data_IF_144460399468
#
_entry.id   IF_144460399468
#
_cell.length_a   1.000
_cell.length_b   1.000
_cell.length_c   1.000
_cell.angle_alpha   90.00
_cell.angle_beta   90.00
_cell.angle_gamma   90.00
#
_symmetry.space_group_name_H-M   'P 1'
#
loop_
_entity.id
_entity.type
_entity.pdbx_description
1 polymer ?
#
# COMPACT_ATOMS: atom_id res chain seq x y z
N UNK A 1 -11.29 5.26 -29.33
CA UNK A 1 -10.30 4.24 -28.68
C UNK A 1 -10.59 4.88 -26.84
N UNK A 2 -10.43 4.38 -26.30
CA UNK A 2 -10.23 5.11 -24.61
C UNK A 2 -8.46 5.36 -24.52
N UNK A 3 -8.03 6.44 -24.16
CA UNK A 3 -6.57 7.30 -23.79
C UNK A 3 -6.01 6.14 -23.51
N UNK A 4 -4.41 6.35 -23.42
CA UNK A 4 -3.75 5.00 -23.15
C UNK A 4 -3.50 5.17 -21.53
N UNK A 5 -3.49 4.90 -20.98
CA UNK A 5 -2.93 5.19 -19.27
C UNK A 5 -3.81 4.94 -18.39
N UNK A 6 -5.29 4.59 -19.16
CA UNK A 6 -6.49 4.27 -17.78
C UNK A 6 -5.95 2.53 -17.50
N UNK A 7 -7.39 2.23 -16.69
CA UNK A 7 -7.60 1.09 -16.20
C UNK A 7 -7.73 -0.34 -17.70
N UNK A 8 -8.58 0.47 -18.48
CA UNK A 8 -9.08 -0.43 -19.36
C UNK A 8 -8.08 -0.22 -20.83
N UNK A 9 -6.96 0.85 -20.86
CA UNK A 9 -6.05 0.92 -21.90
C UNK A 9 -4.65 1.02 -20.73
N UNK A 10 -4.30 0.22 -19.97
CA UNK A 10 -3.10 0.68 -19.47
C UNK A 10 -2.22 0.88 -20.14
N UNK A 11 -0.80 1.78 -20.31
CA UNK A 11 0.21 1.95 -20.54
C UNK A 11 1.28 0.42 -20.80
N UNK A 12 1.59 -0.34 -21.99
CA UNK A 12 2.72 -1.49 -21.91
C UNK A 12 3.77 -1.18 -21.80
N UNK A 13 4.19 -1.72 -19.96
CA UNK A 13 5.72 -1.62 -20.03
C UNK A 13 6.39 -1.80 -20.79
N UNK A 14 7.45 -1.55 -20.79
CA UNK A 14 8.31 -2.15 -21.96
C UNK A 14 8.43 -2.32 -23.08
N UNK A 15 7.03 -1.86 -23.46
CA UNK A 15 6.53 -2.28 -25.03
C UNK A 15 5.83 -3.52 -25.17
N UNK A 16 5.63 -4.53 -23.60
CA UNK A 16 5.30 -5.82 -23.81
C UNK A 16 4.02 -5.65 -23.97
N UNK A 17 3.40 -7.00 -24.62
CA UNK A 17 1.43 -6.63 -24.94
C UNK A 17 1.25 -8.16 -24.08
N UNK A 18 0.62 -8.15 -23.51
CA UNK A 18 -0.06 -9.84 -22.81
C UNK A 18 -0.22 -11.17 -23.45
N UNK A 19 -1.78 -10.09 -24.19
CA UNK A 19 -2.11 -11.53 -25.19
C UNK A 19 -1.06 -11.66 -26.14
N UNK A 20 -0.82 -10.81 -27.04
CA UNK A 20 0.23 -11.38 -28.16
C UNK A 20 1.51 -11.85 -27.67
N UNK A 21 2.21 -11.87 -26.75
CA UNK A 21 3.38 -12.42 -26.09
C UNK A 21 2.50 -14.14 -25.47
N UNK A 22 1.69 -13.79 -25.09
CA UNK A 22 0.84 -15.16 -24.80
C UNK A 22 0.18 -15.97 -25.86
N UNK A 23 -0.39 -15.45 -26.98
CA UNK A 23 -0.76 -16.03 -28.31
C UNK A 23 0.62 -16.48 -29.13
N UNK A 24 1.60 -16.04 -28.93
CA UNK A 24 3.15 -16.44 -29.61
C UNK A 24 3.78 -17.22 -28.98
N UNK A 25 3.48 -17.50 -27.82
CA UNK A 25 3.98 -18.73 -27.23
C UNK A 25 3.62 -20.07 -27.66
N UNK A 26 1.77 -19.66 -27.00
CA UNK A 26 1.41 -21.11 -27.26
C UNK A 26 1.12 -21.45 -28.71
N UNK A 27 1.17 -20.55 -29.55
CA UNK A 27 1.57 -20.77 -30.89
C UNK A 27 2.77 -21.86 -31.08
N UNK A 28 4.14 -21.22 -30.70
CA UNK A 28 5.48 -21.81 -30.35
C UNK A 28 5.67 -22.83 -29.70
N UNK A 29 4.94 -23.62 -29.13
CA UNK A 29 4.44 -24.44 -27.93
C UNK A 29 5.83 -24.28 -27.18
N UNK A 30 6.10 -22.93 -26.84
CA UNK A 30 7.28 -22.71 -25.81
C UNK A 30 6.48 -21.72 -24.77
N UNK A 31 7.58 -21.57 -23.30
CA UNK A 31 7.28 -21.08 -21.82
C UNK A 31 7.95 -19.71 -22.30
N UNK A 32 6.97 -18.42 -22.32
CA UNK A 32 7.23 -17.55 -22.22
C UNK A 32 9.14 -17.56 -21.10
N UNK A 33 9.66 -16.35 -22.04
CA UNK A 33 11.27 -16.09 -21.09
C UNK A 33 11.30 -14.60 -21.06
N UNK A 34 10.99 -13.62 -19.89
CA UNK A 34 10.97 -12.35 -19.89
C UNK A 34 12.63 -11.61 -20.09
N UNK A 35 12.84 -11.13 -21.22
CA UNK A 35 13.98 -10.63 -21.38
C UNK A 35 13.93 -9.49 -20.94
N UNK A 36 13.37 -8.65 -20.60
CA UNK A 36 13.15 -7.66 -19.94
C UNK A 36 13.26 -7.66 -18.21
N UNK A 37 12.89 -8.90 -17.77
CA UNK A 37 13.36 -8.75 -16.32
C UNK A 37 14.23 -10.27 -16.15
N UNK A 38 15.23 -10.64 -16.29
CA UNK A 38 15.60 -11.96 -17.06
C UNK A 38 15.90 -12.55 -15.73
N UNK A 39 15.85 -14.17 -15.72
CA UNK A 39 16.27 -15.35 -14.52
C UNK A 39 17.56 -15.03 -14.37
N UNK A 40 18.45 -14.21 -13.48
CA UNK A 40 19.36 -13.61 -13.36
C UNK A 40 19.97 -12.23 -12.36
N UNK A 41 21.20 -12.24 -11.81
CA UNK A 41 21.30 -11.79 -10.54
C UNK A 41 20.94 -10.14 -10.81
N UNK A 42 20.85 -9.67 -12.09
CA UNK A 42 20.69 -8.27 -12.68
C UNK A 42 19.34 -7.78 -11.79
N UNK A 43 18.12 -9.25 -11.99
CA UNK A 43 16.93 -8.97 -11.74
C UNK A 43 16.64 -8.85 -9.72
N UNK A 44 17.53 -9.73 -9.10
CA UNK A 44 17.62 -9.82 -7.94
C UNK A 44 18.41 -8.49 -7.23
N UNK A 45 19.46 -8.41 -8.21
CA UNK A 45 19.98 -7.26 -7.44
C UNK A 45 21.55 -7.90 -6.67
N UNK A 46 22.24 -6.64 -6.24
CA UNK A 46 24.34 -7.26 -6.39
C UNK A 46 24.25 -7.19 -4.57
N UNK A 47 23.29 -6.28 -3.72
CA UNK A 47 23.31 -5.94 -2.66
C UNK A 47 22.30 -6.01 -1.42
N UNK A 48 21.07 -7.08 -1.96
CA UNK A 48 20.46 -7.91 -1.49
C UNK A 48 20.59 -9.02 -0.72
N UNK A 49 21.96 -9.75 -0.99
CA UNK A 49 22.33 -10.48 -0.17
C UNK A 49 23.37 -10.85 -0.53
N UNK A 50 24.55 -11.75 0.39
CA UNK A 50 26.03 -12.11 0.25
C UNK A 50 26.24 -12.79 -1.12
N UNK A 51 27.28 -12.52 -1.54
CA UNK A 51 27.49 -13.00 -2.91
C UNK A 51 27.36 -14.48 -3.25
N UNK A 52 27.85 -15.25 -1.72
CA UNK A 52 27.73 -16.61 -2.13
C UNK A 52 26.18 -17.10 -1.76
N UNK A 53 25.59 -16.48 -1.24
CA UNK A 53 24.04 -16.44 -1.42
C UNK A 53 23.60 -16.18 -2.81
N UNK A 54 23.93 -15.19 -3.13
CA UNK A 54 23.56 -14.67 -4.69
C UNK A 54 23.73 -15.70 -5.61
N UNK A 55 25.46 -16.38 -6.06
CA UNK A 55 25.59 -17.22 -6.66
C UNK A 55 24.75 -18.71 -6.65
N UNK A 56 24.25 -19.03 -5.36
CA UNK A 56 23.36 -20.05 -5.24
C UNK A 56 22.06 -19.98 -5.77
N UNK A 57 21.46 -19.02 -6.25
CA UNK A 57 20.30 -18.79 -6.21
C UNK A 57 19.62 -19.18 -7.78
N UNK A 58 19.19 -20.27 -7.92
CA UNK A 58 17.85 -21.10 -8.38
C UNK A 58 16.62 -19.76 -8.64
N UNK A 59 16.22 -20.34 -10.18
CA UNK A 59 15.14 -19.51 -10.75
C UNK A 59 14.61 -21.04 -10.99
N UNK A 60 13.02 -21.16 -10.81
CA UNK A 60 12.60 -22.11 -10.84
C UNK A 60 10.74 -21.46 -11.59
N UNK A 61 10.02 -22.43 -12.65
CA UNK A 61 9.02 -21.94 -12.54
C UNK A 61 7.96 -23.14 -11.63
N UNK A 62 6.71 -22.63 -10.98
CA UNK A 62 5.87 -23.67 -10.80
C UNK A 62 6.26 -25.09 -11.71
N UNK A 63 5.26 -26.11 -10.44
CA UNK A 63 5.75 -27.98 -11.50
C UNK A 63 4.57 -28.09 -11.77
N UNK A 64 4.16 -27.60 -13.16
CA UNK A 64 3.02 -27.76 -13.62
C UNK A 64 2.98 -29.20 -14.36
N UNK A 65 3.15 -30.02 -14.26
CA UNK A 65 3.13 -31.01 -14.69
C UNK A 65 1.61 -32.27 -13.73
N UNK A 66 1.10 -32.28 -15.07
CA UNK A 66 -0.53 -32.82 -14.51
C UNK A 66 -0.30 -34.32 -13.58
N UNK A 67 0.49 -34.95 -12.71
CA UNK A 67 1.01 -35.67 -12.26
C UNK A 67 1.36 -35.45 -10.40
N UNK A 68 1.11 -34.37 -10.53
CA UNK A 68 1.40 -33.88 -9.08
C UNK A 68 0.23 -33.79 -8.34
N UNK A 69 0.02 -34.35 -7.22
CA UNK A 69 -0.99 -34.16 -6.09
C UNK A 69 -1.42 -32.77 -5.93
N UNK A 70 -0.49 -31.47 -6.42
CA UNK A 70 -0.96 -30.05 -5.99
C UNK A 70 -0.32 -29.82 -7.10
N UNK A 71 -1.75 -29.22 -8.17
CA UNK A 71 -1.16 -28.49 -9.34
C UNK A 71 -1.36 -26.85 -8.74
N UNK A 72 -0.19 -26.19 -9.62
CA UNK A 72 -0.11 -24.88 -9.25
C UNK A 72 -1.52 -24.21 -9.53
N UNK A 73 -1.82 -23.07 -8.83
CA UNK A 73 -3.08 -22.44 -9.00
C UNK A 73 -2.48 -20.79 -8.87
N UNK A 74 -3.43 -19.95 -10.10
CA UNK A 74 -3.17 -18.43 -9.57
C UNK A 74 -3.67 -18.28 -8.80
N UNK A 75 -5.09 -18.00 -8.73
CA UNK A 75 -6.17 -18.00 -7.82
C UNK A 75 -7.12 -18.92 -7.04
N UNK A 76 -7.22 -19.52 -5.99
CA UNK A 76 -8.02 -20.41 -5.64
C UNK A 76 -8.91 -20.32 -5.13
N UNK A 77 -9.55 -19.53 -3.94
CA UNK A 77 -10.70 -19.00 -3.35
C UNK A 77 -10.57 -17.63 -3.85
N UNK A 78 -10.14 -16.87 -4.28
CA UNK A 78 -10.01 -15.28 -4.56
C UNK A 78 -8.53 -14.89 -3.65
N UNK A 79 -8.70 -13.53 -3.97
CA UNK A 79 -7.13 -13.18 -3.52
C UNK A 79 -7.45 -12.80 -2.01
N UNK A 80 -7.00 -13.47 -1.17
CA UNK A 80 -7.16 -13.11 0.36
C UNK A 80 -5.32 -12.66 1.52
N UNK A 81 -5.52 -11.79 2.42
CA UNK A 81 -4.52 -11.47 2.98
C UNK A 81 -4.09 -13.14 3.89
N UNK A 82 -4.12 -13.71 3.66
CA UNK A 82 -3.83 -15.35 4.41
C UNK A 82 -3.00 -15.98 3.34
N UNK A 83 -2.86 -15.29 2.35
CA UNK A 83 -2.19 -15.96 0.74
C UNK A 83 -0.91 -15.08 1.16
N UNK A 84 -0.76 -14.49 1.76
CA UNK A 84 0.53 -13.28 1.68
C UNK A 84 1.28 -14.23 3.11
N UNK A 85 2.88 -14.59 2.81
CA UNK A 85 3.89 -14.85 3.84
C UNK A 85 4.98 -14.53 3.53
N UNK A 86 5.61 -13.18 3.78
CA UNK A 86 6.89 -12.18 3.56
C UNK A 86 7.85 -13.14 3.51
N UNK A 87 8.91 -13.48 2.63
CA UNK A 87 10.00 -14.19 2.04
C UNK A 87 11.13 -13.18 2.86
N UNK A 88 12.37 -13.43 2.24
CA UNK A 88 13.81 -13.17 2.78
C UNK A 88 13.93 -11.27 2.31
N UNK A 89 12.92 -11.02 1.79
CA UNK A 89 13.04 -9.68 0.75
C UNK A 89 12.69 -8.90 2.16
N UNK A 90 13.28 -7.53 2.00
CA UNK A 90 12.33 -6.39 2.89
C UNK A 90 11.36 -5.73 2.40
N UNK A 91 10.36 -6.29 1.98
CA UNK A 91 9.55 -6.01 1.55
C UNK A 91 8.57 -5.75 2.26
N UNK A 92 7.89 -6.09 3.11
CA UNK A 92 6.99 -5.76 4.24
C UNK A 92 6.02 -4.81 4.20
N UNK A 93 6.46 -3.22 3.46
CA UNK A 93 5.81 -1.99 3.00
C UNK A 93 4.95 -2.43 1.73
N UNK A 94 5.11 -3.30 1.37
CA UNK A 94 4.36 -3.54 -0.41
C UNK A 94 3.39 -4.81 0.44
N UNK A 95 4.09 -5.62 1.08
CA UNK A 95 3.01 -6.83 1.24
C UNK A 95 1.89 -6.55 2.35
N UNK A 96 2.19 -5.38 3.13
CA UNK A 96 1.50 -5.00 3.99
C UNK A 96 0.36 -3.82 3.21
N UNK A 97 0.42 -3.44 2.08
CA UNK A 97 -0.54 -2.16 1.09
C UNK A 97 -1.00 -3.67 0.52
N UNK A 98 -0.28 -4.65 -0.22
CA UNK A 98 -1.21 -6.00 -0.60
C UNK A 98 -2.12 -5.95 0.23
N UNK A 99 -2.03 -6.23 1.20
CA UNK A 99 -3.02 -7.05 3.06
C UNK A 99 -3.97 -5.93 2.44
N UNK A 100 -3.93 -4.78 2.65
CA UNK A 100 -5.26 -4.15 2.56
C UNK A 100 -5.69 -3.97 0.90
N UNK A 101 -5.04 -4.61 0.13
CA UNK A 101 -5.87 -4.55 -1.21
C UNK A 101 -6.59 -5.95 -1.57
N UNK A 102 -6.28 -6.97 -0.59
CA UNK A 102 -6.71 -7.92 -0.67
C UNK A 102 -8.62 -7.56 0.11
N UNK A 103 -8.56 -6.52 0.96
CA UNK A 103 -10.02 -6.51 1.40
C UNK A 103 -10.69 -5.75 0.52
N UNK A 104 -10.46 -4.92 -0.29
CA UNK A 104 -10.90 -4.15 -1.45
C UNK A 104 -11.21 -5.12 -3.01
N UNK A 105 -12.13 -5.63 -3.50
CA UNK A 105 -12.33 -6.25 -4.84
C UNK A 105 -12.31 -4.77 -6.19
N UNK A 106 -13.05 -3.98 -5.48
CA UNK A 106 -12.70 -2.63 -6.72
C UNK A 106 -11.26 -2.45 -7.12
N UNK A 107 -10.35 -2.28 -6.07
CA UNK A 107 -8.52 -1.92 -6.32
C UNK A 107 -8.46 -3.02 -6.88
N UNK A 108 -8.52 -4.51 -6.27
CA UNK A 108 -7.82 -5.86 -6.70
C UNK A 108 -8.31 -5.78 -7.93
N UNK A 109 -9.53 -5.95 -8.69
CA UNK A 109 -9.19 -6.26 -9.58
C UNK A 109 -8.70 -5.46 -10.89
N UNK A 110 -8.53 -4.12 -10.79
CA UNK A 110 -7.63 -3.87 -11.36
C UNK A 110 -6.44 -3.63 -11.26
N UNK A 111 -5.21 -4.11 -10.21
CA UNK A 111 -4.27 -4.70 -10.23
C UNK A 111 -4.03 -6.16 -10.75
N UNK A 112 -5.07 -7.12 -10.12
CA UNK A 112 -4.42 -7.94 -10.85
C UNK A 112 -6.03 -9.43 -11.53
N UNK A 113 -5.78 -8.98 -12.79
CA UNK A 113 -6.19 -9.46 -13.97
C UNK A 113 -6.95 -11.16 -13.97
N UNK A 114 -8.06 -10.92 -14.41
CA UNK A 114 -8.79 -12.31 -14.02
C UNK A 114 -8.12 -13.33 -15.13
N UNK A 115 -7.97 -12.90 -16.33
CA UNK A 115 -7.89 -13.74 -17.63
C UNK A 115 -6.42 -14.46 -17.54
N UNK A 116 -5.80 -14.77 -16.44
CA UNK A 116 -4.82 -16.05 -16.31
C UNK A 116 -4.85 -16.89 -15.35
N UNK A 117 -3.91 -18.36 -15.75
CA UNK A 117 -4.44 -19.38 -14.90
C UNK A 117 -3.41 -20.24 -15.33
N UNK A 118 -3.35 -21.15 -14.56
CA UNK A 118 -2.34 -22.15 -14.95
C UNK A 118 -2.64 -23.47 -15.89
N UNK A 119 -4.21 -23.42 -15.28
CA UNK A 119 -4.54 -25.24 -15.93
C UNK A 119 -5.38 -24.35 -17.78
N UNK A 120 -4.96 -23.38 -18.27
CA UNK A 120 -5.88 -23.27 -19.00
C UNK A 120 -5.04 -22.09 -20.25
N UNK A 121 -4.45 -22.26 -21.18
CA UNK A 121 -4.22 -21.73 -21.72
C UNK A 121 -2.20 -21.03 -21.40
N UNK A 122 -2.22 -21.73 -20.75
CA UNK A 122 -0.43 -21.68 -19.88
C UNK A 122 0.30 -21.53 -20.99
N UNK A 123 0.91 -20.46 -20.81
CA UNK A 123 2.51 -20.06 -21.56
C UNK A 123 3.40 -19.72 -20.45
N UNK A 124 3.49 -19.72 -19.43
CA UNK A 124 4.60 -19.42 -18.55
C UNK A 124 4.78 -18.11 -18.53
N UNK A 125 3.03 -16.98 -18.71
CA UNK A 125 3.13 -15.97 -18.46
C UNK A 125 2.59 -15.24 -17.90
N UNK A 126 2.18 -13.88 -17.01
CA UNK A 126 1.73 -13.38 -16.49
C UNK A 126 1.61 -11.68 -16.30
N UNK A 127 0.55 -11.25 -15.90
CA UNK A 127 0.48 -9.95 -15.82
C UNK A 127 -0.43 -9.28 -14.50
N UNK A 128 0.53 -8.10 -14.43
CA UNK A 128 -0.58 -7.25 -13.27
C UNK A 128 -0.23 -5.92 -13.59
N UNK A 129 -1.14 -4.87 -12.89
CA UNK A 129 -1.14 -3.43 -13.60
C UNK A 129 -0.91 -2.82 -11.94
N UNK A 130 -0.51 -1.49 -12.26
CA UNK A 130 0.04 -0.53 -11.31
C UNK A 130 0.08 0.83 -11.71
N UNK A 131 -0.32 1.77 -11.06
CA UNK A 131 -0.45 2.87 -11.08
C UNK A 131 0.80 3.82 -10.81
N UNK A 132 1.58 4.05 -11.88
CA UNK A 132 2.60 4.97 -12.20
C UNK A 132 2.05 6.73 -12.10
N UNK A 133 2.56 6.98 -11.22
CA UNK A 133 2.42 8.88 -11.64
C UNK A 133 1.49 9.39 -12.78
N UNK A 134 0.01 8.94 -12.08
CA UNK A 134 -0.84 9.41 -13.26
C UNK A 134 -1.38 8.69 -13.99
N UNK A 135 -0.74 7.43 -14.28
CA UNK A 135 -1.18 6.21 -15.61
C UNK A 135 -0.81 5.06 -15.24
N UNK A 136 -1.89 4.36 -15.27
CA UNK A 136 -1.95 2.53 -14.96
C UNK A 136 -1.13 2.01 -16.35
N UNK A 137 -0.01 0.72 -15.61
CA UNK A 137 0.80 0.53 -16.30
C UNK A 137 0.74 -1.33 -15.96
N UNK A 138 0.52 -1.64 -17.16
CA UNK A 138 0.28 -3.04 -17.18
C UNK A 138 1.63 -3.97 -17.50
N UNK A 139 2.28 -4.68 -16.70
CA UNK A 139 3.71 -5.21 -16.43
C UNK A 139 3.54 -6.99 -16.88
N UNK A 140 3.63 -7.35 -17.52
CA UNK A 140 4.42 -8.80 -17.92
C UNK A 140 5.32 -9.07 -17.64
N UNK A 141 4.85 -10.33 -16.45
CA UNK A 141 6.12 -11.05 -16.24
C UNK A 141 6.04 -12.93 -16.54
N UNK A 142 6.81 -13.52 -16.26
CA UNK A 142 7.11 -15.00 -16.96
C UNK A 142 6.65 -15.65 -15.37
N UNK A 143 6.57 -16.82 -15.20
CA UNK A 143 6.31 -17.67 -13.85
C UNK A 143 7.71 -18.28 -13.18
N UNK A 144 9.21 -17.67 -13.61
CA UNK A 144 9.84 -18.09 -12.99
C UNK A 144 10.69 -17.56 -11.88
N UNK A 145 10.49 -17.92 -10.80
CA UNK A 145 10.56 -17.75 -9.27
C UNK A 145 11.90 -17.42 -8.66
N UNK A 146 12.48 -17.01 -8.06
CA UNK A 146 13.86 -17.12 -7.40
C UNK A 146 13.83 -17.66 -6.12
N UNK A 147 14.39 -19.17 -5.67
CA UNK A 147 14.79 -20.05 -5.15
C UNK A 147 15.85 -20.08 -4.53
N UNK A 148 16.25 -20.41 -3.04
CA UNK A 148 17.55 -20.31 -2.54
C UNK A 148 17.12 -21.81 -1.16
N UNK A 149 18.33 -22.58 -0.86
CA UNK A 149 17.94 -22.88 0.19
C UNK A 149 16.58 -24.29 0.40
N UNK A 150 16.02 -24.21 -0.82
CA UNK A 150 15.05 -25.23 -0.61
C UNK A 150 13.50 -24.09 -0.21
N UNK A 151 13.79 -23.04 -0.34
CA UNK A 151 12.51 -21.93 -0.60
C UNK A 151 12.69 -20.80 -1.28
N UNK A 152 11.35 -20.55 -1.62
CA UNK A 152 11.43 -19.01 -2.45
C UNK A 152 11.83 -18.17 -1.77
N UNK A 153 12.49 -17.14 -2.67
CA UNK A 153 13.63 -15.89 -2.11
C UNK A 153 12.34 -14.51 -1.62
N UNK A 154 11.09 -15.02 -2.81
CA UNK A 154 9.63 -14.36 -2.45
C UNK A 154 8.91 -14.41 -1.39
N UNK A 155 8.17 -13.73 -1.70
CA UNK A 155 6.57 -14.49 -1.05
C UNK A 155 6.78 -15.69 -1.15
N UNK A 156 6.22 -16.41 -0.07
CA UNK A 156 5.89 -18.37 0.00
C UNK A 156 4.69 -18.48 -0.72
N UNK A 157 4.40 -19.64 -1.90
CA UNK A 157 3.29 -20.08 -2.21
C UNK A 157 2.87 -20.67 -0.99
N UNK A 158 1.11 -20.50 -0.94
CA UNK A 158 0.85 -21.02 0.16
C UNK A 158 0.97 -22.88 -0.21
N UNK A 159 0.74 -23.58 0.84
CA UNK A 159 0.87 -25.01 0.76
C UNK A 159 -0.27 -25.79 -0.29
N UNK A 160 -1.11 -24.92 -0.97
CA UNK A 160 -2.34 -25.00 -1.60
C UNK A 160 -1.49 -24.75 -3.00
N UNK A 161 0.04 -24.28 -3.21
CA UNK A 161 0.53 -24.00 -4.79
C UNK A 161 -0.37 -22.91 -5.19
N UNK A 162 -0.79 -21.70 -4.60
CA UNK A 162 -1.09 -20.55 -5.14
C UNK A 162 0.10 -19.53 -5.39
N UNK A 163 -0.12 -18.82 -5.91
CA UNK A 163 1.59 -18.55 -7.01
C UNK A 163 0.69 -16.84 -7.17
N UNK A 164 -0.43 -15.86 -6.90
CA UNK A 164 -0.46 -14.68 -7.28
C UNK A 164 -0.02 -14.20 -6.52
N UNK A 165 0.91 -14.31 -4.94
CA UNK A 165 1.80 -13.29 -4.34
C UNK A 165 2.60 -13.34 -4.99
N UNK A 166 3.37 -14.26 -4.82
CA UNK A 166 5.10 -14.27 -5.24
C UNK A 166 4.62 -13.51 -6.77
N UNK A 167 4.01 -14.04 -8.01
CA UNK A 167 4.32 -13.09 -9.35
C UNK A 167 3.60 -11.50 -9.22
N UNK A 168 2.96 -11.28 -8.13
CA UNK A 168 2.61 -10.05 -7.94
C UNK A 168 3.82 -9.05 -7.72
N UNK A 169 4.88 -10.11 -6.45
CA UNK A 169 5.79 -9.26 -5.88
C UNK A 169 6.84 -9.08 -6.95
N UNK A 170 6.99 -9.81 -8.19
CA UNK A 170 8.29 -10.00 -9.19
C UNK A 170 7.82 -9.15 -10.33
N UNK A 171 6.30 -8.57 -10.25
CA UNK A 171 5.79 -8.17 -11.33
C UNK A 171 6.25 -6.35 -10.79
N UNK A 172 5.97 -6.40 -9.28
CA UNK A 172 6.34 -5.10 -9.12
C UNK A 172 8.06 -4.88 -8.66
N UNK A 173 8.39 -5.99 -8.85
CA UNK A 173 10.16 -6.09 -8.67
C UNK A 173 10.75 -5.31 -9.72
N UNK A 174 10.42 -5.96 -10.85
CA UNK A 174 10.46 -5.23 -12.27
C UNK A 174 9.69 -3.80 -12.67
N UNK A 175 9.06 -3.59 -12.10
CA UNK A 175 8.84 -2.29 -12.40
C UNK A 175 9.67 -1.58 -11.28
N UNK A 176 9.99 -1.74 -10.58
CA UNK A 176 10.97 -1.21 -9.36
C UNK A 176 12.25 -1.52 -10.57
N UNK A 177 12.90 -2.43 -10.75
CA UNK A 177 13.89 -2.62 -11.63
C UNK A 177 14.68 -3.65 -11.27
N UNK A 178 14.18 -3.76 -9.93
CA UNK A 178 15.61 -5.43 -9.13
C UNK A 178 14.48 -5.70 -7.65
N UNK A 179 14.80 -6.86 -7.31
CA UNK A 179 14.07 -7.25 -5.73
C UNK A 179 14.45 -6.40 -5.14
N UNK A 180 16.32 -6.01 -5.11
CA UNK A 180 16.48 -5.38 -4.35
C UNK A 180 16.32 -4.12 -4.26
N UNK A 181 15.48 -3.34 -5.25
CA UNK A 181 14.84 -2.11 -5.02
C UNK A 181 13.77 -2.27 -4.31
N UNK A 182 13.11 -3.38 -3.87
CA UNK A 182 11.84 -3.47 -2.89
C UNK A 182 12.01 -3.89 -1.40
N UNK A 183 13.29 -3.30 -1.12
CA UNK A 183 14.44 -4.24 0.17
C UNK A 183 14.05 -2.63 0.80
N UNK A 184 13.30 -2.18 1.75
CA UNK A 184 12.77 -1.09 2.05
C UNK A 184 12.01 0.33 1.63
N UNK A 185 11.14 0.84 2.25
CA UNK A 185 9.87 1.51 1.64
C UNK A 185 9.22 2.49 2.11
N UNK A 186 8.11 2.83 1.90
CA UNK A 186 6.94 3.55 2.57
C UNK A 186 5.78 2.91 1.74
N UNK A 187 5.12 2.40 2.83
CA UNK A 187 3.66 1.44 2.48
C UNK A 187 2.97 2.44 1.77
N UNK A 188 2.76 3.77 2.23
CA UNK A 188 1.80 4.93 1.33
C UNK A 188 2.02 4.58 0.01
N UNK A 189 3.59 4.52 -0.67
CA UNK A 189 4.00 4.35 -1.75
C UNK A 189 3.59 3.20 -2.89
N UNK A 190 3.36 2.18 -1.89
CA UNK A 190 2.76 1.02 -2.31
C UNK A 190 1.30 1.40 -2.24
N UNK A 191 0.62 1.98 -1.20
CA UNK A 191 -0.85 2.21 -1.66
C UNK A 191 -1.29 2.65 -2.45
N UNK A 192 -0.60 3.99 -3.35
CA UNK A 192 -0.95 4.66 -4.37
C UNK A 192 -0.68 3.93 -5.47
N UNK A 193 0.56 3.16 -5.48
CA UNK A 193 0.71 2.35 -6.60
C UNK A 193 -0.01 1.17 -7.03
N UNK A 194 -1.19 0.94 -6.08
CA UNK A 194 -1.74 -0.33 -6.47
C UNK A 194 -3.19 -0.01 -6.11
N UNK A 195 -3.12 1.25 -6.17
CA UNK A 195 -5.05 2.27 -5.86
C UNK A 195 -5.06 3.43 -7.10
N UNK A 196 -4.03 3.91 -7.42
CA UNK A 196 -3.89 5.59 -8.16
C UNK A 196 -4.87 6.39 -6.84
N UNK A 197 -5.00 6.27 -5.75
CA UNK A 197 -5.46 7.12 -5.36
C UNK A 197 -4.97 7.98 -4.28
N UNK A 198 -5.72 8.72 -3.66
CA UNK A 198 -5.01 10.22 -2.87
C UNK A 198 -4.62 9.62 -1.04
N UNK A 199 -3.08 9.41 -0.68
CA UNK A 199 -2.57 8.90 -0.11
C UNK A 199 -2.87 10.25 1.09
N UNK A 200 -3.05 9.75 2.43
CA UNK A 200 -3.00 10.88 3.73
C UNK A 200 -1.85 10.09 4.45
N UNK A 201 -0.96 10.85 5.63
CA UNK A 201 0.22 10.04 6.16
C UNK A 201 -0.19 11.31 7.33
N UNK A 202 -0.60 10.27 8.50
CA UNK A 202 -0.44 10.53 10.05
C UNK A 202 0.37 9.96 10.57
N UNK A 203 1.50 11.39 11.55
CA UNK A 203 2.29 10.68 12.88
C UNK A 203 1.69 10.70 13.67
N UNK A 204 1.82 9.29 14.26
CA UNK A 204 1.91 8.42 15.70
C UNK A 204 2.26 8.87 16.64
N UNK A 205 3.30 9.60 17.00
CA UNK A 205 3.93 10.07 17.80
C UNK A 205 3.39 11.42 17.96
N UNK A 206 2.89 12.54 17.13
CA UNK A 206 2.35 13.60 17.51
C UNK A 206 0.71 13.22 16.83
N UNK A 207 -0.14 12.55 17.13
CA UNK A 207 -1.54 12.54 16.76
C UNK A 207 -2.32 14.03 16.49
N UNK A 208 -2.83 14.03 15.84
CA UNK A 208 -4.05 15.02 15.34
C UNK A 208 -4.88 14.59 16.50
N UNK A 209 -5.86 15.48 16.88
CA UNK A 209 -6.79 15.30 18.23
C UNK A 209 -8.18 14.46 17.89
N UNK A 210 -8.67 14.49 16.31
CA UNK A 210 -9.43 13.77 15.88
C UNK A 210 -8.68 11.98 15.70
N UNK A 211 -7.73 11.83 15.55
CA UNK A 211 -7.45 10.64 14.68
C UNK A 211 -8.74 9.09 14.99
N UNK A 212 -8.89 9.45 16.20
CA UNK A 212 -9.66 7.45 16.48
C UNK A 212 -11.13 8.06 15.21
N UNK A 213 -11.29 9.20 15.27
CA UNK A 213 -12.04 9.44 14.25
C UNK A 213 -12.14 9.12 13.02
N UNK A 214 -10.88 9.66 12.58
CA UNK A 214 -9.79 9.40 11.11
C UNK A 214 -9.95 7.85 10.66
N UNK A 215 -9.77 7.30 11.27
CA UNK A 215 -9.46 5.74 11.77
C UNK A 215 -10.44 5.04 11.46
N UNK A 216 -11.48 5.29 12.41
CA UNK A 216 -12.65 4.90 12.22
C UNK A 216 -13.45 4.65 10.81
N UNK A 217 -13.74 6.61 10.57
CA UNK A 217 -14.12 6.78 9.12
C UNK A 217 -13.43 6.11 8.16
N UNK A 218 -12.20 5.91 8.51
CA UNK A 218 -11.23 5.37 7.44
C UNK A 218 -11.68 3.58 6.84
N UNK A 219 -11.50 3.04 8.00
CA UNK A 219 -12.60 1.57 8.16
C UNK A 219 -13.82 1.15 7.74
N UNK A 220 -14.89 2.29 7.85
CA UNK A 220 -15.83 2.44 7.16
C UNK A 220 -16.31 2.87 5.65
N UNK A 221 -15.02 3.70 5.51
CA UNK A 221 -15.30 4.02 3.92
C UNK A 221 -15.08 3.01 3.03
N UNK A 222 -14.03 1.73 3.73
CA UNK A 222 -13.46 0.88 2.50
C UNK A 222 -11.96 1.88 1.99
N UNK A 223 -11.53 2.53 2.97
CA UNK A 223 -10.09 3.10 2.81
C UNK A 223 -9.25 2.23 3.12
N UNK A 224 -7.68 1.99 2.15
CA UNK A 224 -6.98 1.41 1.99
C UNK A 224 -5.50 1.91 3.62
N UNK A 225 -5.38 1.18 4.61
CA UNK A 225 -4.86 1.53 5.55
C UNK A 225 -3.81 0.77 6.01
N UNK A 226 -2.50 1.49 5.80
CA UNK A 226 -1.45 0.77 6.34
C UNK A 226 -0.57 1.84 7.62
N UNK A 227 0.54 0.79 8.74
CA UNK A 227 0.94 1.71 9.79
C UNK A 227 2.42 1.23 9.78
N UNK A 228 3.22 1.62 10.54
CA UNK A 228 4.77 1.52 10.63
C UNK A 228 5.27 1.48 12.43
N UNK A 229 6.05 0.02 12.51
CA UNK A 229 6.58 0.33 13.71
C UNK A 229 7.78 1.03 13.48
N UNK A 230 8.12 1.79 14.66
CA UNK A 230 9.34 2.87 14.99
C UNK A 230 10.53 1.71 14.45
N UNK A 231 11.65 2.17 13.95
CA UNK A 231 13.03 1.23 13.76
C UNK A 231 13.78 1.46 14.70
N UNK A 232 14.94 0.07 15.09
CA UNK A 232 15.64 0.31 15.94
C UNK A 232 16.78 0.63 15.59
N UNK A 233 17.74 1.08 16.29
CA UNK A 233 19.22 1.46 16.61
C UNK A 233 20.07 0.14 15.55
N UNK A 234 19.99 -0.97 15.63
CA UNK A 234 20.50 -1.64 14.71
C UNK A 234 19.38 -2.36 13.48
N UNK A 235 20.62 -2.65 12.25
CA UNK A 235 19.57 -2.60 11.13
C UNK A 235 19.06 -3.89 11.12
N UNK A 236 17.58 -4.09 10.52
CA UNK A 236 17.09 -5.17 10.48
C UNK A 236 15.67 -5.09 11.70
N UNK A 237 15.02 -5.93 11.10
CA UNK A 237 13.35 -6.12 11.83
C UNK A 237 13.68 -7.26 13.12
N UNK A 238 13.19 -6.82 13.96
CA UNK A 238 13.05 -7.68 15.23
C UNK A 238 12.18 -7.94 15.97
N UNK A 239 11.45 -8.89 16.62
CA UNK A 239 10.62 -8.78 16.94
C UNK A 239 10.78 -9.16 18.45
N UNK A 240 9.71 -7.82 19.43
CA UNK A 240 9.68 -7.20 20.65
C UNK A 240 8.92 -8.00 21.47
N UNK A 241 9.15 -8.21 22.94
CA UNK A 241 8.50 -9.29 23.46
C UNK A 241 6.45 -9.22 23.68
N UNK A 242 6.32 -7.57 22.90
CA UNK A 242 5.29 -7.36 22.80
C UNK A 242 4.69 -8.44 21.71
N UNK A 243 5.39 -8.99 21.08
CA UNK A 243 5.38 -9.53 19.84
C UNK A 243 5.13 -8.73 18.77
N UNK A 244 4.99 -7.31 18.63
CA UNK A 244 5.20 -6.34 17.62
C UNK A 244 6.65 -6.45 16.84
N UNK A 245 7.05 -6.31 15.57
CA UNK A 245 8.09 -6.53 14.88
C UNK A 245 8.48 -4.83 14.72
N UNK A 246 9.73 -4.70 15.35
CA UNK A 246 10.15 -3.31 14.90
C UNK A 246 10.95 -2.88 13.80
N UNK A 247 10.57 -1.87 13.46
CA UNK A 247 11.41 -1.33 11.62
C UNK A 247 10.01 -1.81 10.42
N UNK A 248 9.21 -2.00 11.27
CA UNK A 248 8.26 -3.39 10.05
C UNK A 248 6.60 -2.73 9.55
N UNK A 249 6.14 -2.66 8.70
CA UNK A 249 4.99 -2.10 8.06
C UNK A 249 3.60 -3.27 8.59
N UNK A 250 2.87 -2.66 8.66
CA UNK A 250 1.52 -3.59 9.42
C UNK A 250 0.71 -3.10 8.20
N UNK A 251 -0.73 -3.76 8.15
CA UNK A 251 -1.97 -3.57 7.38
C UNK A 251 -2.74 -3.08 8.45
N UNK A 252 -3.60 -1.96 8.17
CA UNK A 252 -4.45 -1.72 9.80
C UNK A 252 -5.90 -2.03 8.74
N UNK A 253 -6.32 -3.42 9.21
CA UNK A 253 -7.40 -3.87 8.56
C UNK A 253 -9.23 -3.40 8.29
N UNK A 254 -9.40 -3.35 9.69
CA UNK A 254 -10.21 -2.35 10.17
C UNK A 254 -10.29 -1.77 11.65
N UNK A 255 -11.00 -0.73 11.65
CA UNK A 255 -11.61 -0.60 13.21
C UNK A 255 -13.03 -0.43 13.98
N UNK A 256 -13.04 -0.58 14.32
CA UNK A 256 -14.35 0.00 15.34
C UNK A 256 -14.84 -0.05 16.86
N UNK A 257 -15.82 0.61 17.35
CA UNK A 257 -15.86 0.62 18.71
C UNK A 257 -16.84 -0.35 19.37
N UNK A 258 -16.22 -0.56 20.62
CA UNK A 258 -16.86 -1.86 21.11
C UNK A 258 -17.16 -1.52 22.94
N UNK A 259 -18.40 -2.12 23.25
CA UNK A 259 -18.55 -2.11 24.72
C UNK A 259 -17.68 -2.89 25.47
N UNK A 260 -17.17 -2.19 26.27
CA UNK A 260 -16.70 -3.24 27.38
C UNK A 260 -16.31 -2.66 28.74
N UNK A 261 -17.14 -3.81 29.92
CA UNK A 261 -16.90 -3.30 31.07
C UNK A 261 -18.04 -1.76 31.17
N UNK A 262 -18.41 -1.41 30.40
CA UNK A 262 -19.65 -0.27 30.56
C UNK A 262 -19.10 1.05 30.12
N UNK A 263 -17.99 0.85 29.23
CA UNK A 263 -17.58 1.38 28.38
C UNK A 263 -17.00 1.31 26.87
N UNK A 264 -17.05 2.64 25.89
CA UNK A 264 -16.66 2.36 24.86
C UNK A 264 -15.44 2.61 24.77
N UNK A 265 -14.89 1.47 23.74
CA UNK A 265 -13.03 1.20 23.86
C UNK A 265 -13.27 1.40 22.33
N UNK A 266 -12.18 1.56 21.55
CA UNK A 266 -12.41 2.04 20.23
C UNK A 266 -11.09 1.17 20.28
N UNK A 267 -11.13 -0.15 18.87
CA UNK A 267 -10.33 -1.15 18.40
C UNK A 267 -9.65 -0.79 17.15
N UNK A 268 -8.04 -1.26 16.80
CA UNK A 268 -8.12 -1.02 15.48
C UNK A 268 -7.42 -2.70 15.39
N UNK A 269 -7.77 -2.97 14.36
CA UNK A 269 -7.44 -4.13 13.76
C UNK A 269 -6.16 -4.24 12.68
N UNK A 270 -5.09 -5.33 12.99
CA UNK A 270 -3.81 -5.17 12.38
C UNK A 270 -3.20 -6.16 12.44
N UNK A 271 -2.33 -6.16 10.73
CA UNK A 271 -2.11 -7.38 10.43
C UNK A 271 -0.81 -7.76 9.85
N UNK A 272 0.15 -8.93 10.35
CA UNK A 272 1.49 -8.74 10.13
C UNK A 272 1.63 -9.37 9.20
N UNK A 273 2.41 -8.89 7.54
CA UNK A 273 2.82 -9.64 6.60
C UNK A 273 4.41 -10.75 6.91
N UNK A 274 4.81 -11.07 7.69
CA UNK A 274 5.86 -12.44 7.62
C UNK A 274 4.62 -13.65 8.34
N UNK A 275 3.25 -13.35 8.76
CA UNK A 275 2.55 -14.64 9.29
C UNK A 275 3.05 -15.62 10.20
N UNK A 276 4.19 -14.41 11.40
CA UNK A 276 4.68 -14.55 12.58
C UNK A 276 4.62 -13.76 13.58
N UNK A 277 4.43 -13.78 14.42
CA UNK A 277 4.82 -13.00 15.50
C UNK A 277 3.12 -12.48 15.57
N UNK A 278 2.57 -12.23 16.57
CA UNK A 278 1.55 -12.03 17.21
C UNK A 278 1.49 -10.95 18.76
N UNK A 279 0.74 -10.36 18.60
CA UNK A 279 0.18 -9.33 19.73
C UNK A 279 0.25 -9.55 20.88
N UNK A 280 0.81 -9.70 22.17
CA UNK A 280 0.65 -10.38 23.65
C UNK A 280 0.31 -9.18 24.58
N UNK A 281 -0.14 -7.84 24.24
CA UNK A 281 -0.75 -7.22 25.12
C UNK A 281 -2.55 -7.04 25.59
N UNK A 282 -3.03 -6.37 25.78
CA UNK A 282 -4.42 -6.42 25.76
C UNK A 282 -5.25 -6.25 24.65
N UNK A 283 -6.37 -7.77 24.90
CA UNK A 283 -7.13 -7.88 23.53
C UNK A 283 -6.37 -8.86 22.67
N UNK A 284 -5.24 -9.41 23.11
CA UNK A 284 -4.68 -10.75 22.54
C UNK A 284 -5.71 -11.56 22.49
N UNK A 285 -5.74 -12.62 21.10
CA UNK A 285 -5.82 -14.02 20.93
C UNK A 285 -5.81 -14.97 21.63
N UNK A 286 -6.50 -15.04 23.38
CA UNK A 286 -6.21 -16.45 23.66
C UNK A 286 -7.59 -16.88 23.89
N UNK A 287 -6.36 -18.12 22.66
CA UNK A 287 -7.32 -18.61 21.82
C UNK A 287 -8.08 -19.79 22.89
N UNK A 288 -8.90 -20.06 24.01
CA UNK A 288 -9.74 -20.58 24.73
C UNK A 288 -10.53 -19.56 25.47
N UNK A 289 -11.23 -19.33 25.78
CA UNK A 289 -12.47 -18.06 26.93
C UNK A 289 -12.34 -16.44 27.04
N UNK A 290 -12.57 -16.30 26.14
CA UNK A 290 -13.86 -15.00 26.59
C UNK A 290 -15.03 -14.93 25.72
N UNK A 291 -16.16 -14.36 25.80
CA UNK A 291 -17.10 -14.25 24.90
C UNK A 291 -17.40 -12.34 24.40
N UNK A 292 -16.00 -12.41 24.20
CA UNK A 292 -16.03 -11.29 23.10
C UNK A 292 -15.62 -11.76 21.51
N UNK A 293 -15.78 -12.97 21.22
CA UNK A 293 -15.77 -13.25 19.97
C UNK A 293 -17.14 -13.19 19.14
N UNK A 294 -18.01 -12.40 18.97
CA UNK A 294 -18.77 -12.21 17.96
C UNK A 294 -19.45 -11.34 17.36
N UNK A 295 -19.23 -11.62 16.46
CA UNK A 295 -19.37 -10.40 14.99
C UNK A 295 -18.57 -8.90 14.51
N UNK A 296 -18.60 -8.89 12.74
CA UNK A 296 -18.39 -9.98 12.16
C UNK A 296 -17.68 -9.73 10.76
N UNK A 297 -17.12 -11.06 10.64
CA UNK A 297 -16.37 -11.06 9.47
C UNK A 297 -17.40 -12.10 8.79
N UNK A 298 -18.32 -11.92 8.06
CA UNK A 298 -18.72 -12.70 6.86
C UNK A 298 -18.06 -13.67 6.29
N UNK A 299 -17.29 -14.28 7.09
CA UNK A 299 -16.07 -14.92 6.27
C UNK A 299 -17.48 -16.29 5.77
N UNK A 300 -17.75 -16.83 4.72
CA UNK A 300 -19.10 -17.38 4.99
C UNK A 300 -17.92 -19.07 4.92
N UNK A 301 -19.21 -19.12 6.08
CA UNK A 301 -19.30 -20.46 6.73
C UNK A 301 -18.62 -21.71 6.08
N UNK A 302 -18.64 -22.13 4.45
CA UNK A 302 -17.66 -22.62 3.75
C UNK A 302 -16.30 -22.10 3.36
N UNK A 303 -16.00 -20.98 3.30
CA UNK A 303 -14.13 -20.86 3.59
C UNK A 303 -13.52 -20.89 5.12
N UNK A 304 -14.73 -20.94 5.92
CA UNK A 304 -13.44 -21.26 7.68
C UNK A 304 -14.12 -23.02 7.58
N UNK A 305 -14.94 -23.39 7.19
CA UNK A 305 -15.17 -24.59 6.95
C UNK A 305 -13.97 -25.25 5.94
N UNK A 306 -13.66 -24.61 4.83
CA UNK A 306 -12.59 -25.20 3.92
C UNK A 306 -11.29 -25.10 4.25
N UNK A 307 -10.91 -23.85 5.11
CA UNK A 307 -10.27 -23.44 5.48
C UNK A 307 -9.71 -24.61 7.00
N UNK A 308 -10.60 -25.28 7.76
CA UNK A 308 -11.06 -26.36 8.44
C UNK A 308 -10.63 -27.66 7.96
N UNK A 309 -11.23 -27.37 6.99
CA UNK A 309 -11.62 -28.88 6.42
C UNK A 309 -10.65 -29.69 5.26
N UNK A 310 -9.87 -28.65 4.63
CA UNK A 310 -9.40 -29.20 3.59
C UNK A 310 -7.94 -28.64 3.65
N UNK A 311 -7.13 -29.68 5.13
CA UNK A 311 -5.36 -29.74 4.87
C UNK A 311 -4.97 -28.85 5.63
N UNK A 312 -4.00 -28.57 6.70
CA UNK A 312 -2.59 -28.48 7.24
C UNK A 312 -3.38 -27.48 8.56
N UNK A 313 -4.06 -27.02 8.85
CA UNK A 313 -4.57 -26.10 10.28
C UNK A 313 -4.91 -27.47 11.51
N UNK A 314 -5.03 -28.61 11.16
CA UNK A 314 -4.83 -29.33 12.53
C UNK A 314 -4.18 -30.76 12.64
N UNK A 315 -2.98 -30.67 11.51
CA UNK A 315 -2.22 -31.65 11.87
C UNK A 315 -1.00 -31.18 13.16
N UNK A 316 -1.20 -30.45 14.03
CA UNK A 316 -0.59 -30.16 14.95
C UNK A 316 -1.07 -29.56 16.45
N UNK A 317 -2.74 -29.73 16.42
CA UNK A 317 -3.07 -28.90 17.52
C UNK A 317 -2.93 -27.34 18.28
N UNK A 318 -2.18 -26.95 16.85
CA UNK A 318 -1.83 -25.27 16.76
C UNK A 318 -2.03 -24.90 15.13
N UNK A 319 -3.68 -24.36 15.55
CA UNK A 319 -3.86 -23.13 14.94
C UNK A 319 -3.05 -22.20 15.34
N UNK A 320 -2.17 -21.95 14.23
CA UNK A 320 -0.91 -20.56 14.42
C UNK A 320 -1.89 -19.31 14.80
N UNK A 321 -2.65 -18.91 15.79
CA UNK A 321 -3.39 -17.31 15.65
C UNK A 321 -2.71 -16.41 14.79
N UNK A 322 -1.28 -16.59 14.47
CA UNK A 322 0.01 -16.10 13.53
C UNK A 322 -0.48 -14.99 12.51
N UNK A 323 -1.79 -16.10 11.86
CA UNK A 323 -2.15 -15.53 10.65
C UNK A 323 -3.45 -14.62 10.53
N UNK A 324 -4.11 -14.48 11.76
CA UNK A 324 -4.93 -13.34 11.73
C UNK A 324 -4.58 -12.10 12.53
N UNK A 325 -5.39 -10.94 11.57
CA UNK A 325 -5.48 -9.88 12.11
C UNK A 325 -5.87 -9.83 13.54
N UNK A 326 -4.76 -9.18 14.41
CA UNK A 326 -4.91 -9.43 15.77
C UNK A 326 -5.72 -7.88 16.77
N UNK A 327 -6.35 -7.79 17.27
CA UNK A 327 -6.84 -6.69 17.80
C UNK A 327 -5.79 -5.68 19.10
N UNK A 328 -5.80 -4.11 18.92
CA UNK A 328 -5.40 -3.88 19.65
C UNK A 328 -6.38 -2.20 19.95
N UNK A 329 -5.95 -1.63 21.62
CA UNK A 329 -6.83 -0.20 21.21
C UNK A 329 -5.67 0.76 20.56
N UNK A 330 -6.90 1.75 20.35
CA UNK A 330 -6.30 2.47 19.75
C UNK A 330 -4.96 3.52 20.94
N UNK A 331 -5.47 3.41 21.54
CA UNK A 331 -4.05 4.12 22.97
C UNK A 331 -2.76 3.17 22.62
N UNK A 332 -2.69 2.13 22.43
CA UNK A 332 -1.75 0.76 22.26
C UNK A 332 -1.22 0.96 20.70
N UNK A 333 -2.27 1.46 19.83
CA UNK A 333 -1.82 1.42 18.34
C UNK A 333 -0.67 3.27 18.08
N UNK A 334 -1.14 3.91 19.04
CA UNK A 334 -0.68 5.07 19.05
C UNK A 334 0.69 5.08 19.63
N UNK A 335 0.74 4.06 20.52
CA UNK A 335 1.83 4.01 21.56
C UNK A 335 2.86 3.33 20.96
N UNK A 336 2.68 2.36 19.79
CA UNK A 336 3.78 1.29 19.32
C UNK A 336 4.07 1.47 17.81
N UNK A 337 3.09 2.45 17.34
CA UNK A 337 3.17 2.67 15.66
C UNK A 337 3.71 4.37 15.50
N UNK A 338 4.65 4.67 14.53
CA UNK A 338 4.90 6.23 14.83
C UNK A 338 4.37 6.96 13.39
N UNK A 339 3.42 5.77 12.38
CA UNK A 339 2.78 6.53 11.13
C UNK A 339 1.45 5.71 10.80
N UNK A 340 0.74 6.17 10.21
CA UNK A 340 -0.34 5.66 9.66
C UNK A 340 -0.72 6.84 8.05
N UNK A 341 -0.43 5.51 7.16
CA UNK A 341 -1.03 5.57 5.91
C UNK A 341 -2.41 5.30 5.54
N UNK A 342 -3.26 6.47 5.01
CA UNK A 342 -4.52 5.63 4.66
C UNK A 342 -4.95 6.33 3.08
N UNK A 343 -5.08 5.52 2.34
CA UNK A 343 -5.34 5.99 0.90
C UNK A 343 -6.68 5.53 0.47
N UNK A 344 -7.37 5.75 -0.39
CA UNK A 344 -8.64 6.28 -1.41
C UNK A 344 -8.88 6.93 -2.55
N UNK A 345 -9.41 6.33 -3.25
CA UNK A 345 -9.48 7.15 -4.48
C UNK A 345 -10.00 8.94 -4.24
N UNK A 346 -10.81 9.21 -3.14
CA UNK A 346 -11.24 10.72 -2.53
C UNK A 346 -10.68 10.67 -1.09
N UNK A 347 -10.43 11.23 -0.86
CA UNK A 347 -10.50 11.70 1.02
C UNK A 347 -11.78 11.40 1.48
N UNK A 348 -12.78 10.99 1.22
CA UNK A 348 -14.17 10.95 1.56
C UNK A 348 -14.17 10.82 3.37
N UNK A 349 -13.24 10.19 4.01
CA UNK A 349 -13.11 9.33 5.41
C UNK A 349 -13.31 10.62 6.02
N UNK A 350 -12.48 12.02 5.71
CA UNK A 350 -12.06 12.92 6.53
C UNK A 350 -13.65 14.14 6.66
N UNK A 351 -14.70 13.33 5.80
CA UNK A 351 -15.86 14.30 5.87
C UNK A 351 -16.45 13.74 7.23
N UNK A 352 -16.14 12.97 8.05
CA UNK A 352 -16.89 12.22 9.13
C UNK A 352 -18.14 11.87 9.13
N UNK A 353 -18.54 12.55 8.28
CA UNK A 353 -20.22 12.77 8.21
C UNK A 353 -20.75 10.98 7.16
N UNK A 354 -22.15 10.23 7.66
CA UNK A 354 -22.53 9.13 6.94
C UNK A 354 -22.76 10.04 5.17
N UNK A 355 -22.73 11.10 4.80
CA UNK A 355 -23.18 11.85 3.91
C UNK A 355 -22.11 12.22 3.38
N UNK A 356 -21.37 11.07 2.08
CA UNK A 356 -20.04 11.42 1.35
C UNK A 356 -20.36 12.77 0.51
N UNK A 357 -19.75 13.62 0.89
CA UNK A 357 -19.58 14.74 -0.10
C UNK A 357 -18.94 14.45 -1.05
N UNK A 358 -19.17 15.02 -2.36
CA UNK A 358 -18.97 15.12 -3.57
C UNK A 358 -17.55 15.54 -3.95
N UNK A 359 -16.19 14.90 -3.72
CA UNK A 359 -14.86 15.34 -4.28
C UNK A 359 -14.67 15.15 -5.60
N UNK A 360 -13.93 16.38 -5.95
CA UNK A 360 -13.77 16.60 -7.87
C UNK A 360 -12.16 16.99 -7.08
N UNK A 361 -11.76 15.46 -8.08
CA UNK A 361 -10.05 15.71 -8.70
C UNK A 361 -9.61 16.44 -9.95
N UNK A 362 -8.71 16.84 -10.03
CA UNK A 362 -7.83 17.36 -11.05
C UNK A 362 -6.32 17.28 -10.98
N UNK A 363 -6.11 17.06 -12.05
CA UNK A 363 -4.30 16.22 -12.19
C UNK A 363 -3.59 17.36 -13.00
N UNK A 364 -2.46 17.52 -12.89
CA UNK A 364 -1.32 18.51 -13.63
C UNK A 364 -0.55 17.92 -13.14
N UNK A 365 0.62 17.96 -14.70
CA UNK A 365 1.95 17.55 -15.00
C UNK A 365 2.88 18.11 -15.57
N UNK A 366 3.34 18.38 -14.40
CA UNK A 366 4.76 19.09 -15.00
C UNK A 366 5.84 18.99 -14.76
N UNK A 367 7.17 19.46 -15.68
CA UNK A 367 8.32 19.33 -15.80
C UNK A 367 9.53 20.37 -14.84
N UNK A 368 10.52 20.31 -14.19
CA UNK A 368 11.48 20.99 -13.75
C UNK A 368 12.84 20.71 -14.33
N UNK A 369 13.03 21.95 -15.53
CA UNK A 369 13.97 22.13 -16.39
C UNK A 369 15.06 23.14 -15.57
N UNK A 370 16.10 22.53 -15.47
CA UNK A 370 17.69 23.14 -15.35
C UNK A 370 17.52 24.49 -16.32
N UNK A 371 16.95 25.52 -15.86
CA UNK A 371 17.81 26.71 -16.67
C UNK A 371 16.64 27.18 -16.92
N UNK A 372 15.10 26.92 -16.60
CA UNK A 372 14.23 27.42 -17.17
C UNK A 372 13.06 27.12 -15.72
N UNK A 373 12.54 25.84 -15.74
CA UNK A 373 11.33 25.90 -14.71
C UNK A 373 11.93 25.64 -13.40
N UNK A 374 13.50 25.15 -13.35
CA UNK A 374 13.62 24.19 -11.71
C UNK A 374 14.47 25.20 -10.85
N UNK A 375 13.77 26.59 -10.37
CA UNK A 375 14.20 27.70 -9.78
C UNK A 375 14.44 27.17 -7.83
N UNK A 376 14.23 25.86 -7.90
CA UNK A 376 14.26 25.49 -6.41
C UNK A 376 13.14 26.40 -5.79
N UNK A 377 13.20 25.81 -4.17
CA UNK A 377 12.58 26.85 -3.32
C UNK A 377 13.10 28.24 -2.85
N UNK A 378 13.09 29.37 -3.39
CA UNK A 378 13.58 30.77 -3.28
C UNK A 378 13.66 30.76 -2.21
N UNK A 379 15.30 30.85 -1.57
CA UNK A 379 15.90 31.19 -0.75
C UNK A 379 15.42 31.44 0.53
N UNK A 380 14.08 31.47 0.71
CA UNK A 380 13.19 31.38 2.19
C UNK A 380 12.42 30.57 2.14
N UNK A 381 13.38 29.38 2.73
CA UNK A 381 12.94 28.23 3.42
C UNK A 381 11.43 27.63 2.96
N UNK A 382 11.05 27.80 1.63
CA UNK A 382 9.67 27.07 1.30
C UNK A 382 10.01 25.76 1.88
N UNK A 383 10.74 24.92 1.93
CA UNK A 383 10.68 23.53 2.68
C UNK A 383 10.05 23.88 4.65
N UNK A 384 10.55 24.74 4.67
CA UNK A 384 10.46 25.01 6.22
C UNK A 384 8.83 25.80 6.25
N UNK A 385 8.10 26.05 5.60
CA UNK A 385 7.00 26.50 5.21
C UNK A 385 6.00 25.31 5.36
N UNK A 386 6.45 24.67 4.27
CA UNK A 386 5.46 23.00 3.36
C UNK A 386 5.65 22.23 4.94
N UNK A 387 6.72 22.34 5.84
CA UNK A 387 6.86 21.06 7.25
C UNK A 387 6.23 21.32 7.53
N UNK A 388 5.16 22.65 7.14
CA UNK A 388 4.39 23.15 9.23
C UNK A 388 3.14 22.76 8.45
N UNK A 389 2.80 21.46 8.92
CA UNK A 389 1.00 20.64 8.68
C UNK A 389 0.24 22.27 8.67
N UNK A 390 0.11 23.08 8.29
CA UNK A 390 -1.17 24.16 8.40
C UNK A 390 -1.52 24.67 7.07
N UNK A 391 -0.24 24.22 5.93
CA UNK A 391 -0.34 25.77 4.85
C UNK A 391 -1.38 26.00 4.07
N UNK A 392 -2.55 24.70 4.02
CA UNK A 392 -3.55 24.87 2.93
C UNK A 392 -4.61 24.50 3.79
N UNK A 393 -4.92 24.47 5.06
CA UNK A 393 -6.30 23.88 5.94
C UNK A 393 -7.49 25.31 6.78
N UNK A 394 -6.52 26.75 6.18
CA UNK A 394 -8.03 27.15 7.08
C UNK A 394 -7.89 28.51 6.30
N UNK A 395 -7.42 28.76 4.99
CA UNK A 395 -7.93 29.96 3.68
C UNK A 395 -8.99 30.02 3.37
N UNK A 396 -10.68 29.95 4.31
CA UNK A 396 -11.22 30.67 3.64
C UNK A 396 -11.61 31.63 2.54
N UNK A 397 -11.39 31.47 1.39
CA UNK A 397 -11.55 32.42 -0.25
C UNK A 397 -12.69 32.57 0.06
N UNK A 398 -12.63 34.23 0.42
CA UNK A 398 -14.34 35.14 0.12
C UNK A 398 -14.08 35.56 -1.04
N UNK A 399 -15.28 36.05 -1.86
CA UNK A 399 -15.65 36.19 -3.59
C UNK A 399 -14.59 38.18 -3.35
N UNK A 400 -14.82 38.70 -2.05
CA UNK A 400 -13.53 39.61 -1.93
C UNK A 400 -12.41 39.68 -2.06
N UNK A 401 -11.62 38.57 -1.62
CA UNK A 401 -10.46 38.14 -1.69
C UNK A 401 -10.37 37.11 -3.20
N UNK A 402 -10.93 36.84 -3.74
CA UNK A 402 -10.67 35.87 -5.10
C UNK A 402 -10.74 37.15 -5.88
N UNK A 403 -11.50 38.55 -6.24
CA UNK A 403 -11.54 39.34 -6.70
C UNK A 403 -10.48 40.38 -7.06
N UNK A 404 -9.51 40.23 -5.54
CA UNK A 404 -8.28 40.68 -5.08
C UNK A 404 -7.22 39.86 -5.96
N UNK A 405 -7.21 38.46 -5.70
CA UNK A 405 -6.46 37.64 -5.84
C UNK A 405 -6.49 37.73 -7.63
N UNK A 406 -7.29 37.87 -8.57
CA UNK A 406 -7.48 37.95 -9.92
C UNK A 406 -7.10 39.07 -10.51
N UNK A 407 -7.00 40.65 -9.76
CA UNK A 407 -7.07 41.81 -9.88
C UNK A 407 -5.30 42.05 -10.03
N UNK A 408 -4.89 41.34 -8.89
CA UNK A 408 -3.70 41.74 -9.00
C UNK A 408 -2.29 40.45 -9.66
N UNK A 409 -3.28 38.69 -9.65
CA UNK A 409 -2.08 38.00 -10.12
C UNK A 409 -2.45 37.25 -11.74
N UNK A 410 -3.93 37.65 -11.77
CA UNK A 410 -4.41 37.28 -13.28
C UNK A 410 -3.86 38.08 -14.25
N UNK A 411 -4.07 37.41 -15.64
CA UNK A 411 -3.35 37.96 -17.05
C UNK A 411 -4.74 39.29 -17.32
N UNK A 412 -4.26 39.69 -18.44
CA UNK A 412 -5.72 40.46 -19.22
C UNK A 412 -6.69 39.92 -19.92
N UNK A 413 -6.61 38.14 -19.08
CA UNK A 413 -7.78 37.62 -19.91
C UNK A 413 -8.45 36.97 -18.86
N UNK A 414 -8.15 37.32 -17.36
CA UNK A 414 -9.02 36.89 -16.68
C UNK A 414 -8.11 35.71 -15.87
N UNK A 415 -7.20 35.19 -16.68
CA UNK A 415 -6.61 33.74 -15.98
C UNK A 415 -5.28 33.97 -15.32
N UNK A 416 -5.49 32.50 -14.11
CA UNK A 416 -3.85 33.53 -13.62
C UNK A 416 -3.00 31.63 -13.65
N UNK A 417 -1.47 31.77 -13.70
CA UNK A 417 -1.56 31.08 -13.51
C UNK A 417 -0.53 30.21 -12.33
N UNK A 418 -0.66 28.60 -12.16
CA UNK A 418 -0.59 28.50 -10.27
C UNK A 418 0.77 28.65 -9.78
N UNK A 419 1.40 29.11 -10.63
CA UNK A 419 2.58 30.17 -9.80
C UNK A 419 2.33 30.82 -9.73
N UNK A 420 1.83 31.92 -9.75
CA UNK A 420 1.18 32.80 -9.48
C UNK A 420 0.15 32.76 -8.72
N UNK A 421 -1.31 31.85 -8.68
CA UNK A 421 -1.79 31.65 -7.75
C UNK A 421 -1.40 30.77 -6.16
N UNK A 422 0.23 30.26 -6.34
CA UNK A 422 0.99 29.79 -5.26
C UNK A 422 1.61 31.03 -4.49
N UNK A 423 2.43 31.63 -5.95
CA UNK A 423 2.69 33.29 -4.80
C UNK A 423 1.74 33.96 -4.59
N UNK A 424 0.56 34.04 -4.99
CA UNK A 424 -0.17 34.77 -4.02
C UNK A 424 -0.84 34.35 -3.08
N UNK A 425 -1.47 32.87 -2.84
CA UNK A 425 -1.55 32.28 -1.23
C UNK A 425 -0.09 32.63 -0.04
N UNK A 426 0.96 32.28 -0.68
CA UNK A 426 2.29 32.75 0.11
C UNK A 426 2.10 34.09 0.95
N UNK A 427 2.00 34.80 -0.54
CA UNK A 427 1.83 36.33 0.22
C UNK A 427 0.61 36.81 1.04
N UNK A 428 -0.82 36.15 1.08
CA UNK A 428 -1.81 36.42 1.86
C UNK A 428 -1.44 35.59 3.01
N UNK A 429 -0.72 34.31 3.25
CA UNK A 429 -0.61 34.19 4.38
C UNK A 429 0.32 34.33 5.51
N UNK A 430 1.81 35.20 4.77
CA UNK A 430 3.12 35.86 5.07
C UNK A 430 2.35 37.26 5.68
N UNK A 431 1.34 37.68 4.68
CA UNK A 431 0.78 39.21 5.52
C UNK A 431 0.17 39.08 6.09
N UNK A 432 -1.24 38.10 6.45
CA UNK A 432 -2.11 37.70 7.90
C UNK A 432 -1.03 37.42 8.69
N UNK A 433 0.22 36.37 8.78
CA UNK A 433 1.06 35.77 9.96
C UNK A 433 1.45 37.00 10.66
N UNK A 434 1.86 38.28 9.69
CA UNK A 434 2.82 39.43 10.23
C UNK A 434 1.41 40.29 11.02
N UNK A 435 0.55 40.03 10.32
CA UNK A 435 -0.83 41.04 10.81
C UNK A 435 -1.43 40.52 12.30
N UNK A 436 -1.59 39.38 12.40
CA UNK A 436 -1.85 38.73 13.87
C UNK A 436 -0.59 39.03 14.64
N UNK A 437 0.54 38.32 14.29
CA UNK A 437 1.92 38.84 15.33
C UNK A 437 2.00 40.25 15.81
N UNK A 438 1.89 41.18 15.11
CA UNK A 438 1.36 43.23 15.12
C UNK A 438 0.41 43.07 16.13
N UNK A 439 -0.53 42.51 15.87
CA UNK A 439 -1.64 42.50 16.62
C UNK A 439 -1.79 42.33 18.05
N UNK A 440 -0.86 40.61 18.24
CA UNK A 440 -1.00 40.37 19.98
C UNK A 440 -0.01 41.28 20.03
N UNK A 441 1.17 42.26 19.95
CA UNK A 441 2.17 42.71 20.21
C UNK A 441 1.17 44.10 20.38
N UNK A 442 0.37 44.39 20.16
CA UNK A 442 -0.38 45.51 20.71
C UNK A 442 -1.63 45.25 22.19
N UNK A 443 -1.41 44.10 22.21
CA UNK A 443 -2.41 43.67 23.37
C UNK A 443 -1.51 43.30 24.22
N UNK A 444 -0.43 43.98 24.13
CA UNK A 444 0.60 43.71 25.74
C UNK A 444 1.39 45.22 25.48
N UNK A 445 0.66 46.20 25.16
CA UNK A 445 0.75 47.74 25.54
C UNK A 445 -0.42 48.71 25.57
N UNK A 446 -1.31 48.14 26.05
CA UNK A 446 -2.74 48.77 26.67
C UNK A 446 -3.13 48.00 27.93
#
# INVERSE_FOLDING_TARGET
ERAVGTVENPKKFRGQDFNTLRETCLNRRQLFEDDTFPASLTSIGQQLLSKDKLLSIKWKRPNVSRCCSHYPRFLLDGATIFDIVQGEIGDCWVLAAVGSLTSHRSFLENVIPEDQEFNQKYAGIFHFRFWQFGEWVDVVVDDRLPFLNGKYLSVQPRANNEFWPSLLEKAYAKLRGSYQNLHWGFISEALVDFTGGVQMNFNLTKPPVDLKDIVLAAARSGSLGGSTTPGGQQFGNMELQNGLVQGHAYTVTNATQIEYNNRMEDIVQVWNPWGQGEWNGRWKDSGKTSNIWLFPFKVPDTLIMSLLINDVYVISGLACDCFFPYRMSCQDFMEHFNQLSICDHTPSFMDFEPQQRAWKSTSYFNQWVKGSSAGGAGGGNLTRLLSRDELLLCLMVSDDLLSVMVMRYADSAEKMTFSDFVSCMIRLETVTSKFLNTSKIKGALY
#
